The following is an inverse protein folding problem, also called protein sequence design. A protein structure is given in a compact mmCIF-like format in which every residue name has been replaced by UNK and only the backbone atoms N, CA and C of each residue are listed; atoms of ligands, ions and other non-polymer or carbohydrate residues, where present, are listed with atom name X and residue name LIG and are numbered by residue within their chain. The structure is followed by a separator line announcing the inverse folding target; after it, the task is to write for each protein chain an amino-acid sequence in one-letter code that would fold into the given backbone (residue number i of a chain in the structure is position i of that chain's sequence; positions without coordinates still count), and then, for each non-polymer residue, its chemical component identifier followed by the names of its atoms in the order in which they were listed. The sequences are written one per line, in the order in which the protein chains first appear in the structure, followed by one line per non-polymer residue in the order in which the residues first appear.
data_IF_055089448012
#
_entry.id   IF_055089448012
#
_cell.length_a   1.000
_cell.length_b   1.000
_cell.length_c   1.000
_cell.angle_alpha   90.00
_cell.angle_beta   90.00
_cell.angle_gamma   90.00
#
_symmetry.space_group_name_H-M   'P 1'
#
loop_
_entity.id
_entity.type
_entity.pdbx_description
1 polymer ?
#
# COMPACT_ATOMS: atom_id res chain seq x y z
N UNK A 1 -9.24 -32.60 4.69
CA UNK A 1 -8.56 -31.89 5.53
C UNK A 1 -8.63 -30.55 5.19
N UNK A 2 -9.64 -29.62 5.59
CA UNK A 2 -10.27 -28.44 4.89
C UNK A 2 -8.82 -27.64 5.23
N UNK A 3 -8.22 -27.14 4.70
CA UNK A 3 -7.11 -25.82 5.00
C UNK A 3 -8.07 -24.77 5.28
N UNK A 4 -8.36 -24.41 6.88
CA UNK A 4 -9.14 -23.01 6.65
C UNK A 4 -8.21 -22.20 6.02
N UNK A 5 -8.89 -21.05 5.24
CA UNK A 5 -8.06 -20.21 4.58
C UNK A 5 -7.19 -19.57 5.41
N UNK A 6 -5.93 -18.77 5.46
CA UNK A 6 -5.28 -17.73 6.35
C UNK A 6 -6.46 -16.30 6.28
N UNK A 7 -6.20 -15.97 7.46
CA UNK A 7 -7.11 -14.63 7.68
C UNK A 7 -6.32 -13.41 6.81
N UNK A 8 -7.10 -12.53 6.01
CA UNK A 8 -6.23 -11.81 4.84
C UNK A 8 -4.97 -10.42 5.50
N UNK A 9 -5.28 -10.56 6.52
CA UNK A 9 -4.38 -9.45 7.10
C UNK A 9 -3.09 -10.13 7.37
N UNK A 10 -2.72 -11.60 7.54
CA UNK A 10 -2.43 -12.34 7.91
C UNK A 10 -1.45 -12.31 6.45
N UNK A 11 -1.78 -12.89 5.28
CA UNK A 11 -1.54 -13.03 4.02
C UNK A 11 -0.60 -11.83 3.33
N UNK A 12 -1.04 -10.39 3.96
CA UNK A 12 -0.39 -9.29 3.83
C UNK A 12 0.70 -9.10 4.36
N UNK A 13 0.64 -9.32 5.62
CA UNK A 13 1.65 -9.82 6.11
C UNK A 13 2.99 -10.22 5.97
N UNK A 14 2.60 -11.55 5.52
CA UNK A 14 2.89 -12.43 4.66
C UNK A 14 3.90 -12.10 3.61
N UNK A 15 3.10 -11.69 2.68
CA UNK A 15 3.05 -10.62 1.11
C UNK A 15 4.56 -9.76 1.34
N UNK A 16 4.39 -8.79 2.98
CA UNK A 16 5.57 -7.53 2.64
C UNK A 16 6.61 -8.49 4.05
N UNK A 17 6.83 -9.64 3.95
CA UNK A 17 8.04 -10.13 4.52
C UNK A 17 8.64 -10.61 3.32
N UNK A 18 9.77 -10.19 3.08
CA UNK A 18 10.66 -10.48 1.94
C UNK A 18 11.69 -11.62 2.60
N UNK A 19 12.10 -12.67 1.56
CA UNK A 19 13.36 -13.45 1.52
C UNK A 19 14.45 -12.45 1.23
N UNK A 20 15.52 -12.34 2.13
CA UNK A 20 16.76 -11.79 2.20
C UNK A 20 17.69 -12.78 1.44
N UNK A 21 17.86 -12.26 0.39
CA UNK A 21 18.99 -12.88 -0.95
C UNK A 21 20.76 -13.18 -0.26
N UNK A 22 20.78 -11.37 0.00
CA UNK A 22 22.26 -10.79 0.56
C UNK A 22 21.98 -9.54 1.69
N UNK A 23 22.75 -9.07 1.51
CA UNK A 23 22.83 -8.04 2.65
C UNK A 23 22.30 -7.13 2.31
N UNK A 24 22.07 -6.63 1.09
CA UNK A 24 20.60 -5.51 0.41
C UNK A 24 20.59 -6.05 -0.85
N UNK A 25 19.95 -7.51 -0.95
CA UNK A 25 19.14 -7.73 -2.18
C UNK A 25 18.47 -8.91 -1.45
N UNK A 26 16.81 -8.36 -1.64
CA UNK A 26 15.60 -9.13 -1.01
C UNK A 26 14.75 -9.80 -2.23
N UNK A 27 14.00 -10.90 -2.13
CA UNK A 27 12.76 -10.91 -2.89
C UNK A 27 11.78 -11.29 -2.20
N UNK A 28 10.90 -10.35 -2.83
CA UNK A 28 9.05 -10.37 -2.73
C UNK A 28 8.23 -11.58 -3.91
N UNK A 29 7.76 -11.98 -2.72
CA UNK A 29 6.44 -12.98 -3.99
C UNK A 29 5.16 -11.65 -4.15
N UNK A 30 4.84 -11.74 -5.66
CA UNK A 30 3.81 -11.26 -6.28
C UNK A 30 2.49 -11.97 -5.88
N UNK A 31 1.78 -11.28 -5.91
CA UNK A 31 0.05 -11.40 -5.60
C UNK A 31 -0.97 -10.96 -6.36
N UNK A 32 -1.90 -11.75 -7.14
CA UNK A 32 -2.75 -11.36 -7.64
C UNK A 32 -3.92 -10.96 -7.05
N UNK A 33 -4.48 -9.41 -7.06
CA UNK A 33 -5.59 -8.92 -6.13
C UNK A 33 -6.62 -8.53 -7.14
N UNK A 34 -6.64 -9.38 -8.32
CA UNK A 34 -7.66 -9.57 -9.87
C UNK A 34 -7.25 -8.79 -10.28
N UNK A 35 -5.90 -8.00 -10.60
CA UNK A 35 -5.52 -6.63 -11.32
C UNK A 35 -4.91 -7.63 -12.10
N UNK A 36 -4.65 -6.30 -13.65
CA UNK A 36 -3.53 -7.32 -14.72
C UNK A 36 -2.42 -7.25 -14.30
N UNK A 37 -1.46 -6.40 -13.74
CA UNK A 37 -0.23 -6.36 -13.28
C UNK A 37 -0.12 -6.09 -11.21
N UNK A 38 1.18 -6.32 -11.28
CA UNK A 38 0.99 -6.21 -9.78
C UNK A 38 0.62 -4.68 -9.19
N UNK A 39 -0.11 -4.78 -8.02
CA UNK A 39 -0.56 -3.74 -7.46
C UNK A 39 0.89 -2.71 -7.40
N UNK A 40 0.88 -1.25 -7.37
CA UNK A 40 1.70 -0.90 -6.68
C UNK A 40 2.00 -0.69 -5.48
N UNK A 41 1.09 0.03 -4.90
CA UNK A 41 1.03 -0.83 -3.62
C UNK A 41 2.08 -2.04 -3.16
N UNK A 42 1.73 -2.90 -3.42
CA UNK A 42 2.55 -4.19 -2.88
C UNK A 42 3.94 -4.21 -3.30
N UNK A 43 4.45 -2.94 -4.00
CA UNK A 43 5.87 -2.89 -4.44
C UNK A 43 6.24 -1.96 -3.65
N UNK A 44 5.33 -0.74 -2.99
CA UNK A 44 5.79 0.46 -2.27
C UNK A 44 6.25 -0.83 -0.89
N UNK A 45 5.10 -1.29 -0.47
CA UNK A 45 5.41 -2.00 0.69
C UNK A 45 6.63 -2.58 0.86
N UNK A 46 6.64 -3.70 -0.28
CA UNK A 46 7.82 -4.36 0.06
C UNK A 46 9.43 -3.71 -0.02
N UNK A 47 8.99 -2.74 -1.13
CA UNK A 47 10.19 -1.88 -1.05
C UNK A 47 10.71 -1.05 0.18
N UNK A 48 9.98 -0.40 0.83
CA UNK A 48 9.58 0.21 2.29
C UNK A 48 10.84 -1.39 3.00
N UNK A 49 9.95 -2.29 3.40
CA UNK A 49 10.17 -3.38 4.19
C UNK A 49 11.47 -3.61 3.66
N UNK A 50 11.88 -3.90 2.35
CA UNK A 50 13.58 -4.01 1.89
C UNK A 50 14.32 -2.92 2.48
N UNK A 51 13.65 -1.67 2.72
CA UNK A 51 15.04 -0.30 2.94
C UNK A 51 15.37 -0.67 4.42
N UNK A 52 13.80 -0.96 5.46
CA UNK A 52 13.91 -1.30 6.61
C UNK A 52 15.06 -1.88 7.06
N UNK A 53 14.77 -3.24 6.69
CA UNK A 53 15.55 -4.39 6.76
C UNK A 53 17.23 -3.92 6.79
N UNK A 54 17.85 -3.34 6.22
CA UNK A 54 18.85 -2.69 6.04
C UNK A 54 19.60 -1.14 6.78
N UNK A 55 18.07 -1.03 7.83
CA UNK A 55 18.47 0.00 8.82
C UNK A 55 18.74 -0.52 10.01
N UNK A 56 19.76 0.14 11.00
CA UNK A 56 20.23 -0.21 12.37
C UNK A 56 19.49 0.55 13.25
N UNK A 57 19.47 0.29 14.51
CA UNK A 57 19.27 0.99 15.47
C UNK A 57 18.16 1.61 15.97
N UNK A 58 17.20 1.03 15.49
CA UNK A 58 15.26 1.37 15.81
C UNK A 58 14.72 2.68 14.93
N UNK A 59 15.39 2.93 13.58
CA UNK A 59 14.97 4.07 13.23
C UNK A 59 14.01 4.06 12.61
N UNK A 60 13.23 5.11 12.08
CA UNK A 60 11.70 5.01 11.63
C UNK A 60 11.81 5.24 10.47
N UNK A 61 11.12 5.00 9.08
CA UNK A 61 10.60 5.85 8.17
C UNK A 61 10.07 7.07 7.89
N UNK A 62 10.23 8.25 7.94
CA UNK A 62 9.62 9.23 7.91
C UNK A 62 9.57 9.99 6.55
N UNK A 63 10.38 9.99 5.43
CA UNK A 63 9.15 10.17 4.17
C UNK A 63 9.63 8.71 3.07
N UNK A 64 9.19 8.72 2.36
CA UNK A 64 9.41 7.71 1.06
C UNK A 64 8.93 9.18 -0.25
N UNK A 65 9.76 8.58 -1.58
CA UNK A 65 9.28 8.97 -2.92
C UNK A 65 9.47 8.32 -3.55
N UNK A 66 8.77 7.87 -4.76
CA UNK A 66 8.56 7.11 -5.66
C UNK A 66 8.44 6.79 -6.67
N UNK A 67 8.34 6.19 -7.63
CA UNK A 67 8.49 6.31 -9.41
C UNK A 67 7.94 4.56 -10.07
N UNK A 68 6.95 4.97 -10.36
CA UNK A 68 6.57 3.41 -11.32
C UNK A 68 6.63 3.73 -12.40
N UNK A 69 8.20 2.96 -12.93
CA UNK A 69 8.50 2.71 -14.68
C UNK A 69 7.91 1.95 -15.21
N UNK A 70 7.38 0.47 -14.82
CA UNK A 70 6.74 -0.40 -15.28
C UNK A 70 6.00 -1.09 -14.82
N UNK A 71 5.19 -1.38 -15.72
CA UNK A 71 4.06 -2.38 -15.13
C UNK A 71 4.97 -3.76 -14.77
N UNK A 72 4.73 -4.46 -13.07
CA UNK A 72 4.93 -5.28 -13.12
C UNK A 72 4.46 -7.04 -13.42
N UNK A 73 4.92 -7.63 -13.75
CA UNK A 73 4.02 -9.27 -13.65
C UNK A 73 3.56 -10.18 -12.15
N UNK A 74 2.59 -10.17 -12.38
CA UNK A 74 2.20 -11.06 -10.95
C UNK A 74 2.53 -12.46 -11.04
N UNK A 75 2.81 -13.01 -12.18
CA UNK A 75 3.37 -14.45 -11.98
C UNK A 75 4.64 -14.77 -11.06
N UNK A 76 5.47 -13.29 -11.51
CA UNK A 76 7.05 -13.61 -11.12
C UNK A 76 7.47 -12.74 -9.75
N UNK A 77 7.99 -13.11 -8.89
CA UNK A 77 8.68 -12.42 -7.63
C UNK A 77 9.64 -11.20 -8.48
N UNK A 78 9.71 -9.98 -7.47
CA UNK A 78 10.32 -9.13 -7.47
C UNK A 78 11.39 -9.18 -6.82
N UNK A 79 13.05 -8.68 -7.18
CA UNK A 79 13.51 -8.73 -6.43
C UNK A 79 14.20 -7.33 -6.63
N UNK A 80 14.42 -6.76 -5.18
CA UNK A 80 14.79 -5.28 -4.51
C UNK A 80 16.44 -5.51 -4.08
N UNK A 81 16.75 -4.42 -4.71
CA UNK A 81 18.25 -4.02 -4.37
C UNK A 81 18.44 -2.46 -3.75
N UNK A 82 18.78 -3.12 -2.42
CA UNK A 82 18.88 -1.48 -1.60
C UNK A 82 20.15 -1.15 -1.75
N UNK A 83 20.01 0.07 -2.12
CA UNK A 83 21.64 1.11 -1.48
C UNK A 83 21.41 1.88 -0.57
N UNK A 84 22.70 1.58 0.45
CA UNK A 84 22.31 2.08 1.50
C UNK A 84 23.24 3.55 1.47
N UNK A 85 22.42 4.47 0.74
CA UNK A 85 23.30 5.51 0.22
C UNK A 85 23.76 6.56 1.47
N UNK A 86 23.09 6.56 2.79
CA UNK A 86 24.11 7.12 4.14
C UNK A 86 23.22 6.82 4.92
N UNK A 87 24.64 5.94 6.10
CA UNK A 87 24.23 6.24 7.27
C UNK A 87 25.11 7.24 8.12
N UNK A 88 24.19 8.25 8.98
CA UNK A 88 24.72 9.08 9.73
C UNK A 88 24.14 9.15 10.82
N UNK A 89 24.74 9.94 11.88
CA UNK A 89 24.38 10.26 13.10
C UNK A 89 22.78 10.03 13.49
N UNK A 90 21.65 10.70 13.13
CA UNK A 90 20.31 10.75 13.59
C UNK A 90 19.67 10.49 12.12
N UNK A 91 20.24 10.11 10.74
CA UNK A 91 19.28 9.96 9.73
C UNK A 91 20.30 8.93 9.21
N UNK A 92 19.17 8.08 8.31
CA UNK A 92 19.81 6.84 7.42
C UNK A 92 19.18 7.51 6.27
N UNK A 93 19.31 7.39 4.91
CA UNK A 93 19.28 7.37 3.62
C UNK A 93 19.22 5.95 2.63
N UNK A 94 18.08 5.10 1.90
CA UNK A 94 18.41 4.15 1.68
C UNK A 94 17.30 4.45 -0.05
N UNK A 95 17.60 3.85 -1.01
CA UNK A 95 17.76 4.04 -2.62
C UNK A 95 17.19 2.05 -2.60
N UNK A 96 16.30 2.11 -3.15
CA UNK A 96 15.68 0.74 -3.54
C UNK A 96 15.15 0.35 -4.95
N UNK A 97 15.60 -0.30 -5.74
CA UNK A 97 14.96 -0.32 -6.83
C UNK A 97 14.53 -2.03 -7.08
N UNK A 98 13.69 -1.75 -7.28
CA UNK A 98 12.68 -3.29 -7.89
C UNK A 98 12.89 -3.81 -9.64
N UNK A 99 12.91 -5.01 -9.25
CA UNK A 99 13.83 -5.37 -10.53
C UNK A 99 12.83 -6.59 -11.07
N UNK A 100 12.32 -7.14 -12.50
CA UNK A 100 11.86 -8.12 -12.63
C UNK A 100 12.28 -8.40 -13.99
N UNK A 101 12.75 -9.61 -14.61
CA UNK A 101 13.35 -10.04 -16.04
C UNK A 101 14.41 -8.84 -16.60
N UNK A 102 15.47 -8.82 -15.50
CA UNK A 102 16.32 -7.67 -15.61
C UNK A 102 15.70 -6.18 -16.07
N UNK A 103 14.67 -5.95 -15.29
CA UNK A 103 14.29 -4.60 -16.04
C UNK A 103 13.91 -3.85 -14.75
N UNK A 104 14.72 -3.10 -14.53
CA UNK A 104 13.76 -1.89 -13.57
C UNK A 104 12.57 -1.52 -13.30
N UNK A 105 12.04 -1.85 -12.81
CA UNK A 105 10.00 -1.86 -12.70
C UNK A 105 9.52 -0.45 -11.66
N UNK A 106 10.37 -0.06 -10.68
CA UNK A 106 10.13 0.78 -9.86
C UNK A 106 11.58 1.15 -8.99
N UNK A 107 11.54 2.47 -8.44
CA UNK A 107 12.40 2.78 -7.74
C UNK A 107 11.83 3.92 -6.84
N UNK A 108 12.68 4.33 -5.44
CA UNK A 108 12.26 4.89 -4.52
C UNK A 108 13.09 5.37 -3.55
N UNK A 109 13.19 6.55 -3.10
CA UNK A 109 14.37 6.72 -1.85
C UNK A 109 13.14 6.94 -0.27
N UNK A 110 13.95 6.80 0.60
CA UNK A 110 13.32 6.45 1.85
C UNK A 110 14.67 7.07 2.70
N UNK A 111 13.86 8.10 3.71
CA UNK A 111 14.56 8.40 4.36
C UNK A 111 14.09 7.83 6.21
N UNK A 112 15.49 7.76 7.05
CA UNK A 112 14.96 7.16 8.06
C UNK A 112 15.71 8.44 9.28
N UNK A 113 14.83 8.20 10.71
CA UNK A 113 15.10 8.93 11.99
C UNK A 113 15.08 8.15 12.91
N UNK A 114 16.28 8.50 14.07
CA UNK A 114 15.75 8.40 15.34
C UNK A 114 14.55 8.96 15.99
N UNK A 115 14.01 8.44 16.97
CA UNK A 115 13.31 9.30 17.32
C UNK A 115 13.53 10.45 18.37
N UNK A 116 13.35 11.68 18.39
CA UNK A 116 13.52 12.61 19.11
C UNK A 116 12.82 13.69 19.62
N UNK A 117 12.99 14.25 20.83
CA UNK A 117 12.31 14.83 21.38
C UNK A 117 12.14 16.33 20.68
N UNK A 118 11.47 17.22 20.24
CA UNK A 118 12.03 18.32 19.78
C UNK A 118 10.71 19.38 19.53
N UNK A 119 11.10 20.54 18.66
CA UNK A 119 9.78 21.65 18.27
C UNK A 119 8.92 20.63 17.31
N UNK A 120 7.60 20.68 17.66
CA UNK A 120 6.34 20.35 16.63
C UNK A 120 5.72 21.17 16.01
N UNK A 121 5.21 20.65 15.18
CA UNK A 121 4.29 21.69 14.11
C UNK A 121 3.53 20.76 13.37
N UNK A 122 2.37 21.07 12.87
CA UNK A 122 1.37 20.43 12.16
C UNK A 122 0.30 21.15 11.44
N UNK A 123 -0.14 21.20 10.33
CA UNK A 123 -1.40 21.57 9.60
C UNK A 123 -2.74 21.28 10.40
N UNK A 124 -3.76 21.71 10.70
CA UNK A 124 -4.50 21.39 11.42
C UNK A 124 -5.38 20.28 10.38
N UNK A 125 -5.57 19.15 11.07
CA UNK A 125 -6.56 18.17 10.32
C UNK A 125 -7.64 18.69 10.28
N UNK A 126 -8.05 18.42 8.72
CA UNK A 126 -9.45 18.98 8.65
C UNK A 126 -11.00 18.28 9.08
N UNK A 127 -11.62 19.14 9.37
CA UNK A 127 -13.06 18.70 9.95
C UNK A 127 -13.80 17.81 9.40
N UNK A 128 -13.58 16.32 9.72
CA UNK A 128 -14.52 15.52 9.14
C UNK A 128 -15.67 14.55 9.97
N UNK A 129 -16.62 13.85 9.96
CA UNK A 129 -17.19 12.94 10.55
C UNK A 129 -16.36 11.79 11.00
N UNK A 130 -16.40 11.44 12.76
CA UNK A 130 -15.39 10.37 13.42
C UNK A 130 -15.94 9.13 12.40
N UNK A 131 -14.67 8.27 12.08
CA UNK A 131 -15.43 6.89 11.48
C UNK A 131 -16.60 6.06 11.83
N UNK A 132 -16.69 6.20 12.87
CA UNK A 132 -17.98 5.87 13.52
C UNK A 132 -19.28 6.22 13.13
N UNK A 133 -19.60 7.21 12.73
CA UNK A 133 -20.56 7.88 12.10
C UNK A 133 -20.49 8.31 11.01
N UNK A 134 -19.81 6.94 9.96
CA UNK A 134 -19.75 6.87 8.56
C UNK A 134 -19.94 5.56 8.55
N UNK A 135 -20.93 4.94 7.82
CA UNK A 135 -21.59 3.87 7.14
C UNK A 135 -19.74 3.19 6.31
N UNK A 136 -19.64 1.98 6.21
CA UNK A 136 -18.64 1.20 5.48
C UNK A 136 -18.87 1.29 3.76
N UNK A 137 -18.05 1.29 3.05
CA UNK A 137 -18.29 1.52 1.72
C UNK A 137 -19.21 -0.06 1.28
N UNK A 138 -20.13 0.18 0.83
CA UNK A 138 -21.45 -0.73 0.30
C UNK A 138 -20.62 -1.55 0.16
N UNK A 139 -20.69 -3.07 -0.61
CA UNK A 139 -20.63 -4.03 -1.12
C UNK A 139 -21.56 -3.13 -2.76
N UNK A 140 -20.46 -3.78 -3.60
CA UNK A 140 -21.28 -3.98 -4.87
C UNK A 140 -22.63 -4.94 -4.93
N UNK A 141 -23.63 -3.88 -6.04
CA UNK A 141 -24.77 -4.62 -6.11
C UNK A 141 -24.68 -5.65 -6.94
N UNK A 142 -25.34 -7.09 -6.66
CA UNK A 142 -24.90 -8.07 -7.29
C UNK A 142 -24.55 -8.52 -8.75
N UNK A 143 -25.79 -7.58 -9.30
CA UNK A 143 -26.22 -7.20 -10.67
C UNK A 143 -24.64 -6.53 -11.45
N UNK A 144 -24.32 -5.87 -10.80
CA UNK A 144 -23.15 -5.31 -10.83
C UNK A 144 -21.54 -6.12 -10.94
N UNK A 145 -21.40 -6.77 -9.55
CA UNK A 145 -20.63 -8.08 -9.25
C UNK A 145 -20.37 -9.30 -10.35
N UNK A 146 -21.93 -9.42 -10.97
CA UNK A 146 -21.75 -10.72 -11.97
C UNK A 146 -21.03 -9.98 -13.16
N UNK A 147 -21.35 -8.71 -13.30
CA UNK A 147 -20.80 -7.95 -15.11
C UNK A 147 -19.05 -8.59 -14.90
N UNK A 148 -18.78 -8.18 -14.06
CA UNK A 148 -17.04 -8.31 -13.52
C UNK A 148 -16.10 -9.58 -14.21
N UNK A 149 -15.33 -9.43 -14.46
CA UNK A 149 -14.43 -10.85 -14.66
C UNK A 149 -14.54 -12.06 -13.15
N UNK A 150 -14.36 -13.08 -13.50
CA UNK A 150 -14.47 -14.19 -12.37
C UNK A 150 -13.36 -13.87 -11.41
N UNK A 151 -12.27 -13.51 -12.02
CA UNK A 151 -11.15 -13.19 -10.85
C UNK A 151 -11.39 -12.43 -9.96
N UNK A 152 -11.65 -11.13 -10.37
CA UNK A 152 -12.24 -9.56 -9.87
C UNK A 152 -13.10 -10.34 -9.12
N UNK A 153 -14.60 -10.96 -9.26
CA UNK A 153 -15.57 -11.30 -8.43
C UNK A 153 -14.71 -12.16 -7.20
N UNK A 154 -14.12 -12.91 -7.47
CA UNK A 154 -13.19 -14.08 -6.14
C UNK A 154 -12.53 -13.10 -5.48
N UNK A 155 -11.69 -12.04 -5.92
CA UNK A 155 -11.25 -10.88 -5.22
C UNK A 155 -11.71 -10.33 -4.26
N UNK A 156 -13.00 -9.85 -4.57
CA UNK A 156 -14.11 -8.59 -3.92
C UNK A 156 -14.90 -9.57 -2.85
N UNK A 157 -15.04 -11.24 -3.26
CA UNK A 157 -16.05 -11.89 -2.49
C UNK A 157 -15.10 -12.09 -1.03
N UNK A 158 -13.73 -12.26 -1.16
CA UNK A 158 -12.85 -12.59 -0.40
C UNK A 158 -13.25 -11.59 0.99
N UNK A 159 -13.17 -10.09 0.46
CA UNK A 159 -12.84 -9.07 1.02
C UNK A 159 -11.55 -8.68 1.30
N UNK A 160 -11.07 -7.10 1.37
CA UNK A 160 -9.81 -7.06 1.35
C UNK A 160 -9.16 -7.22 3.06
N UNK A 161 -7.62 -6.81 3.13
CA UNK A 161 -7.42 -6.66 4.24
C UNK A 161 -7.35 -5.34 5.07
N UNK A 162 -8.32 -4.29 4.11
CA UNK A 162 -8.66 -2.68 5.06
C UNK A 162 -10.30 -2.85 4.39
N UNK A 163 -10.48 -1.75 5.60
CA UNK A 163 -11.73 -1.23 5.91
C UNK A 163 -11.51 0.23 5.23
N UNK A 164 -12.69 0.76 4.03
CA UNK A 164 -12.87 2.25 3.56
C UNK A 164 -13.92 2.74 4.34
N UNK A 165 -13.68 4.10 4.77
CA UNK A 165 -15.17 4.96 4.94
C UNK A 165 -14.53 6.23 4.05
N UNK A 166 -15.52 6.49 3.36
CA UNK A 166 -15.33 7.38 2.60
C UNK A 166 -16.54 8.94 3.34
N UNK A 167 -16.07 9.86 3.71
CA UNK A 167 -16.48 10.90 3.77
C UNK A 167 -17.43 11.66 3.16
N UNK A 168 -17.33 10.82 1.74
CA UNK A 168 -18.14 11.71 1.02
C UNK A 168 -18.60 10.03 0.11
N UNK A 169 -20.51 10.00 -0.31
CA UNK A 169 -20.33 8.61 -0.86
C UNK A 169 -19.96 9.03 -2.29
N UNK A 170 -19.71 7.84 -2.54
CA UNK A 170 -19.29 7.52 -4.22
C UNK A 170 -19.96 6.40 -4.83
N UNK A 171 -20.41 7.27 -6.25
CA UNK A 171 -21.70 6.37 -7.04
C UNK A 171 -20.45 6.01 -7.85
N UNK A 172 -20.08 4.40 -7.79
CA UNK A 172 -18.67 4.47 -9.31
C UNK A 172 -19.63 3.83 -10.35
N UNK A 173 -20.92 3.50 -10.34
CA UNK A 173 -21.44 3.96 -12.09
C UNK A 173 -22.10 5.02 -12.50
N UNK A 174 -21.95 6.13 -12.32
CA UNK A 174 -22.53 7.29 -12.63
C UNK A 174 -22.04 8.67 -11.45
N UNK A 175 -20.78 8.60 -11.36
CA UNK A 175 -20.16 9.47 -10.60
C UNK A 175 -20.34 10.94 -11.07
N UNK A 176 -20.68 12.05 -9.90
CA UNK A 176 -20.85 13.16 -10.52
C UNK A 176 -19.80 13.58 -10.58
N UNK A 177 -19.34 15.08 -11.29
CA UNK A 177 -18.51 15.88 -11.74
C UNK A 177 -18.07 16.33 -10.20
N UNK A 178 -17.28 16.34 -9.48
CA UNK A 178 -16.75 17.49 -8.16
C UNK A 178 -15.22 17.37 -8.07
N UNK A 179 -14.67 18.69 -6.97
CA UNK A 179 -13.56 18.95 -6.73
C UNK A 179 -12.70 17.40 -6.49
N UNK A 180 -11.10 17.69 -7.36
CA UNK A 180 -10.53 16.40 -7.50
C UNK A 180 -9.59 16.56 -5.81
N UNK A 181 -10.45 16.21 -5.25
CA UNK A 181 -10.34 15.60 -3.96
C UNK A 181 -11.13 14.52 -2.87
N UNK A 182 -10.75 13.77 -2.07
CA UNK A 182 -11.48 12.98 -1.14
C UNK A 182 -10.73 13.07 0.28
N UNK A 183 -11.26 12.50 1.02
CA UNK A 183 -11.56 12.39 2.68
C UNK A 183 -11.95 10.84 2.79
N UNK A 184 -11.47 10.25 3.94
CA UNK A 184 -11.55 8.62 3.64
C UNK A 184 -10.55 8.19 5.11
N UNK A 185 -11.48 7.34 5.98
CA UNK A 185 -11.01 7.06 7.11
C UNK A 185 -10.34 5.35 6.87
N UNK A 186 -9.05 5.22 6.97
CA UNK A 186 -8.73 3.55 6.82
C UNK A 186 -8.48 2.82 8.10
N UNK A 187 -8.74 1.57 7.96
CA UNK A 187 -7.87 0.66 8.88
C UNK A 187 -7.84 -0.71 8.54
N UNK A 188 -7.08 -1.27 8.88
CA UNK A 188 -7.21 -2.89 9.02
C UNK A 188 -7.69 -3.83 9.71
N UNK A 189 -8.08 -4.49 8.75
CA UNK A 189 -9.11 -5.76 9.45
C UNK A 189 -9.42 -6.11 10.58
N UNK A 190 -8.16 -6.87 10.85
CA UNK A 190 -7.61 -7.45 11.74
C UNK A 190 -6.35 -6.59 12.48
N UNK A 191 -6.22 -6.98 13.97
CA UNK A 191 -4.99 -6.05 15.29
C UNK A 191 -4.12 -6.86 14.53
N UNK A 192 -2.84 -5.78 14.39
CA UNK A 192 -1.54 -6.34 14.31
C UNK A 192 -0.65 -5.71 15.36
N UNK A 193 0.29 -6.30 16.11
CA UNK A 193 0.99 -5.64 17.31
C UNK A 193 1.48 -4.82 16.86
N UNK A 194 2.42 -4.09 17.87
CA UNK A 194 2.94 -2.51 17.84
C UNK A 194 4.41 -2.06 17.41
N UNK A 195 4.55 -2.99 16.13
CA UNK A 195 5.79 -3.22 15.36
C UNK A 195 5.56 -2.05 14.03
N UNK A 196 6.41 -0.65 14.63
CA UNK A 196 6.38 0.81 13.65
C UNK A 196 6.82 0.70 12.71
N UNK A 197 7.49 -0.38 11.96
CA UNK A 197 8.21 -0.76 10.84
C UNK A 197 7.12 -1.66 10.08
N UNK A 198 6.12 -2.38 10.19
CA UNK A 198 5.17 -3.10 10.04
C UNK A 198 3.96 -2.93 9.50
N UNK A 199 3.95 -1.31 10.48
CA UNK A 199 2.71 -0.49 10.19
C UNK A 199 2.70 0.49 9.20
N UNK A 200 4.32 1.09 8.96
CA UNK A 200 4.84 1.88 7.92
C UNK A 200 4.66 1.11 6.23
N UNK A 201 5.21 0.13 6.48
CA UNK A 201 4.93 -1.06 5.33
C UNK A 201 3.15 -0.97 5.20
N UNK A 202 2.94 -1.65 5.77
CA UNK A 202 1.48 -1.30 5.30
C UNK A 202 0.51 -0.30 4.80
N UNK A 203 1.06 0.94 5.75
CA UNK A 203 0.94 2.52 5.23
C UNK A 203 0.74 2.87 3.80
N UNK A 204 2.57 2.24 3.60
CA UNK A 204 2.79 1.91 2.13
C UNK A 204 1.93 1.47 0.65
N UNK A 205 1.73 -0.06 1.26
CA UNK A 205 0.90 -0.53 0.34
C UNK A 205 -0.35 0.24 -0.13
N UNK A 206 -0.98 0.80 1.49
CA UNK A 206 -2.59 1.24 1.71
C UNK A 206 -2.57 2.70 0.18
N UNK A 207 -1.55 3.29 0.70
CA UNK A 207 -1.16 4.70 0.16
C UNK A 207 -1.63 4.90 -1.25
N UNK A 208 -1.40 3.52 -2.09
CA UNK A 208 -1.68 3.18 -3.58
C UNK A 208 -3.23 2.99 -3.93
N UNK A 209 -4.18 3.13 -2.88
CA UNK A 209 -5.43 2.91 -2.97
C UNK A 209 -6.19 4.28 -3.09
N UNK A 210 -7.05 3.94 -3.94
CA UNK A 210 -8.14 5.26 -4.34
C UNK A 210 -7.64 6.87 -5.27
N UNK A 211 -6.24 6.76 -5.35
CA UNK A 211 -5.64 8.30 -5.69
C UNK A 211 -5.68 8.45 -7.02
N UNK A 212 -5.62 7.76 -8.16
CA UNK A 212 -5.57 7.69 -9.16
C UNK A 212 -7.27 7.78 -9.43
N UNK A 213 -8.55 7.46 -8.99
CA UNK A 213 -9.69 7.59 -8.77
C UNK A 213 -10.42 9.06 -8.64
N UNK A 214 -9.39 9.78 -7.83
CA UNK A 214 -9.31 11.20 -7.51
C UNK A 214 -9.28 12.05 -8.59
N UNK A 215 -8.62 11.95 -9.87
CA UNK A 215 -8.09 12.75 -10.85
C UNK A 215 -9.50 12.50 -11.86
N UNK A 216 -10.09 11.69 -12.10
CA UNK A 216 -10.76 11.92 -12.53
C UNK A 216 -12.68 12.34 -12.47
N UNK A 217 -12.47 12.85 -11.34
CA UNK A 217 -13.83 13.59 -10.40
C UNK A 217 -14.30 14.70 -10.84
N UNK A 218 -12.81 15.41 -11.44
CA UNK A 218 -13.83 16.70 -12.01
C UNK A 218 -14.61 16.38 -13.55
N UNK A 219 -14.00 15.05 -14.04
CA UNK A 219 -14.86 14.66 -15.46
C UNK A 219 -16.25 13.97 -15.60
N UNK A 220 -16.28 13.32 -13.75
CA UNK A 220 -17.54 12.48 -13.90
C UNK A 220 -17.17 11.04 -14.41
N UNK A 221 -16.37 10.95 -14.37
CA UNK A 221 -16.02 9.06 -15.18
C UNK A 221 -15.29 7.97 -14.19
N UNK A 222 -15.90 7.13 -14.28
CA UNK A 222 -15.28 5.88 -13.36
C UNK A 222 -13.49 5.34 -13.91
N UNK A 223 -13.07 4.80 -13.09
CA UNK A 223 -12.05 4.50 -13.63
C UNK A 223 -11.65 2.85 -13.26
#
# INVERSE_FOLDING_TARGET
LSATAEPVVSELISLLSLERLEDNLFRGQSRDIGTKYVFGGQVLGQALSAAQATVENGRQAHSLHAYFLRAGNIDHPIVYDVDRTRDGGSFSVRRVTAIQHGKVIFFCAASFQEREDGAEHQSAMPVVPPPEDIEPAAPLAPEVLAKLPAKVQRWLSRGGPFEFRHVFPRDELKPPKRPPFQQMWLRLNDPIGDDVGLHQALLAYASDFQLLGTSTFPHGISY
#
